data_IF_906746939683
#
_entry.id   IF_906746939683
#
_cell.length_a   1.000
_cell.length_b   1.000
_cell.length_c   1.000
_cell.angle_alpha   90.00
_cell.angle_beta   90.00
_cell.angle_gamma   90.00
#
_symmetry.space_group_name_H-M   'P 1'
#
loop_
_entity.id
_entity.type
_entity.pdbx_description
1 polymer ?
#
# COMPACT_ATOMS: atom_id res chain seq x y z
N UNK A 1 -14.42 -5.94 0.46
CA UNK A 1 -13.65 -4.48 1.20
C UNK A 1 -12.52 -4.46 0.45
N UNK A 2 -12.27 -3.73 -0.19
CA UNK A 2 -10.98 -3.73 -1.32
C UNK A 2 -9.75 -2.52 0.07
N UNK A 3 -8.75 -3.10 0.12
CA UNK A 3 -7.52 -2.44 0.92
C UNK A 3 -7.05 -1.59 -0.16
N UNK A 4 -7.27 -0.29 -0.16
CA UNK A 4 -6.43 0.91 -0.36
C UNK A 4 -5.08 0.73 0.01
N UNK A 5 -3.73 0.97 -0.66
CA UNK A 5 -2.60 1.07 -0.36
C UNK A 5 -3.26 2.42 0.79
N UNK A 6 -2.75 2.35 2.06
CA UNK A 6 -3.12 3.84 3.51
C UNK A 6 -2.00 5.18 3.01
N UNK A 7 -0.61 4.42 1.64
CA UNK A 7 0.15 5.46 1.04
C UNK A 7 -0.72 6.20 0.34
N UNK A 8 -1.38 5.71 -0.69
CA UNK A 8 -2.31 6.21 -1.86
C UNK A 8 -3.83 6.91 -1.74
N UNK A 9 -4.30 6.94 -0.45
CA UNK A 9 -5.20 7.78 0.09
C UNK A 9 -6.06 8.84 -0.47
N UNK A 10 -4.75 10.05 -1.17
CA UNK A 10 -4.84 10.72 -1.41
C UNK A 10 -5.07 10.77 -2.95
N UNK A 11 -5.58 9.38 -3.80
CA UNK A 11 -6.00 8.67 -5.36
C UNK A 11 -7.27 8.96 -5.15
N UNK A 12 -8.36 8.51 -4.32
CA UNK A 12 -9.37 9.35 -4.36
C UNK A 12 -9.78 10.11 -4.80
N UNK A 13 -9.19 11.24 -4.73
CA UNK A 13 -9.27 12.83 -5.35
C UNK A 13 -9.59 13.28 -6.77
N UNK A 14 -8.39 12.78 -7.21
CA UNK A 14 -8.38 12.95 -8.43
C UNK A 14 -9.26 11.90 -8.90
N UNK A 15 -9.79 10.80 -8.57
CA UNK A 15 -10.81 9.95 -9.12
C UNK A 15 -11.92 10.83 -8.70
N UNK A 16 -12.79 10.83 -7.88
CA UNK A 16 -13.65 12.14 -7.98
C UNK A 16 -13.99 13.23 -8.55
N UNK A 17 -12.75 13.88 -8.89
CA UNK A 17 -12.85 14.94 -9.43
C UNK A 17 -12.77 14.61 -11.14
N UNK A 18 -12.33 13.26 -11.59
CA UNK A 18 -12.62 12.94 -12.89
C UNK A 18 -13.84 12.95 -13.74
N UNK A 19 -14.74 12.59 -12.87
CA UNK A 19 -16.57 12.38 -13.40
C UNK A 19 -16.69 14.11 -13.74
N UNK A 20 -16.76 15.51 -12.99
CA UNK A 20 -17.15 16.42 -13.04
C UNK A 20 -15.99 17.37 -14.23
N UNK A 21 -14.63 17.11 -14.06
CA UNK A 21 -13.74 17.77 -15.32
C UNK A 21 -13.95 16.51 -17.02
N UNK A 22 -14.62 15.58 -16.70
CA UNK A 22 -14.71 15.28 -18.13
C UNK A 22 -16.11 15.70 -18.62
N UNK A 23 -17.19 16.56 -18.00
CA UNK A 23 -18.39 17.19 -17.78
C UNK A 23 -17.99 18.42 -18.37
N UNK A 24 -17.01 19.09 -17.73
CA UNK A 24 -16.88 20.55 -18.50
C UNK A 24 -16.42 21.13 -19.48
N UNK A 25 -15.47 20.46 -20.54
CA UNK A 25 -15.89 20.62 -21.55
C UNK A 25 -17.20 20.77 -22.66
N UNK A 26 -17.81 19.72 -22.31
CA UNK A 26 -19.28 19.72 -22.78
C UNK A 26 -20.01 20.86 -22.62
N UNK A 27 -19.89 21.26 -21.34
CA UNK A 27 -20.72 22.64 -21.02
C UNK A 27 -20.05 23.71 -21.58
N UNK A 28 -18.74 23.86 -21.67
CA UNK A 28 -17.69 25.51 -22.24
C UNK A 28 -17.52 25.41 -23.50
N UNK A 29 -17.82 24.41 -24.48
CA UNK A 29 -17.13 24.24 -25.68
C UNK A 29 -18.48 24.04 -26.31
N UNK A 30 -19.89 23.99 -26.10
CA UNK A 30 -21.13 23.20 -26.81
C UNK A 30 -21.10 23.51 -28.57
N UNK A 31 -20.61 24.26 -28.76
CA UNK A 31 -20.55 24.41 -30.51
C UNK A 31 -19.27 24.17 -31.17
N UNK A 32 -18.15 23.24 -30.22
CA UNK A 32 -17.06 23.28 -31.38
C UNK A 32 -16.93 21.45 -30.46
N UNK A 33 -17.93 20.77 -31.41
CA UNK A 33 -17.36 19.21 -31.09
C UNK A 33 -15.81 18.92 -30.97
N UNK A 34 -14.85 19.16 -32.22
CA UNK A 34 -13.75 18.62 -31.73
C UNK A 34 -13.01 19.12 -30.80
N UNK A 35 -13.64 20.26 -29.98
CA UNK A 35 -12.45 21.21 -29.01
C UNK A 35 -12.84 20.33 -27.84
N UNK A 36 -14.42 19.67 -27.50
CA UNK A 36 -14.93 18.84 -26.45
C UNK A 36 -14.02 17.76 -26.81
N UNK A 37 -13.81 17.01 -27.51
CA UNK A 37 -13.20 15.97 -27.57
C UNK A 37 -11.67 15.90 -26.95
N UNK A 38 -10.89 16.57 -28.02
CA UNK A 38 -9.63 16.87 -27.74
C UNK A 38 -9.39 17.47 -25.70
N UNK A 39 -10.14 18.26 -25.67
CA UNK A 39 -10.25 18.72 -24.13
C UNK A 39 -10.50 17.19 -23.16
N UNK A 40 -11.59 16.54 -23.27
CA UNK A 40 -11.46 15.14 -23.05
C UNK A 40 -10.56 14.38 -22.86
N UNK A 41 -10.06 14.04 -24.13
CA UNK A 41 -8.88 13.38 -24.32
C UNK A 41 -7.93 13.34 -23.67
N UNK A 42 -7.46 14.53 -22.88
CA UNK A 42 -6.29 15.43 -22.69
C UNK A 42 -6.49 15.19 -21.34
N UNK A 43 -7.41 14.90 -20.41
CA UNK A 43 -8.11 14.64 -19.20
C UNK A 43 -7.91 13.45 -18.85
N UNK A 44 -8.71 12.77 -20.01
CA UNK A 44 -8.73 11.42 -19.61
C UNK A 44 -7.00 10.56 -19.59
N UNK A 45 -5.95 10.55 -20.83
CA UNK A 45 -4.82 10.70 -20.57
C UNK A 45 -4.21 11.00 -19.05
N UNK A 46 -4.18 12.15 -18.71
CA UNK A 46 -3.69 12.90 -17.62
C UNK A 46 -4.31 12.32 -15.98
N UNK A 47 -5.54 11.49 -16.25
CA UNK A 47 -5.75 10.80 -14.98
C UNK A 47 -5.06 8.82 -15.28
N UNK A 48 -5.14 9.51 -16.63
CA UNK A 48 -4.48 7.88 -17.08
C UNK A 48 -2.75 7.59 -16.22
N UNK A 49 -1.99 8.96 -16.43
CA UNK A 49 -0.74 9.38 -16.42
C UNK A 49 -0.66 8.90 -14.40
N UNK A 50 -1.25 9.82 -14.06
CA UNK A 50 -1.26 9.73 -12.76
C UNK A 50 -1.84 8.49 -11.99
N UNK A 51 -2.50 7.30 -12.36
CA UNK A 51 -2.95 6.17 -12.26
C UNK A 51 -1.85 5.64 -12.17
N UNK A 52 -1.49 4.99 -13.54
CA UNK A 52 -0.19 4.75 -14.12
C UNK A 52 1.37 5.18 -12.70
N UNK A 53 1.37 5.93 -12.01
CA UNK A 53 2.45 6.31 -11.28
C UNK A 53 1.74 5.82 -9.83
N UNK A 54 0.21 6.13 -9.34
CA UNK A 54 -0.01 6.06 -7.86
C UNK A 54 -0.14 4.89 -7.49
N UNK A 55 -0.49 3.65 -8.61
CA UNK A 55 -0.72 2.25 -8.46
C UNK A 55 -1.57 2.12 -6.93
N UNK A 56 -2.81 2.82 -7.18
CA UNK A 56 -3.97 2.85 -5.93
C UNK A 56 -4.21 1.40 -5.12
N UNK A 57 -4.48 0.81 -6.60
CA UNK A 57 -4.61 -0.48 -5.89
C UNK A 57 -3.57 -1.34 -5.12
N UNK A 58 -3.89 -2.27 -4.10
CA UNK A 58 -2.80 -3.05 -3.16
C UNK A 58 -2.95 -4.24 -4.16
N UNK A 59 -3.60 -4.89 -5.03
CA UNK A 59 -3.57 -6.14 -5.95
C UNK A 59 -2.82 -5.61 -7.60
N UNK A 60 -2.12 -5.63 -8.24
CA UNK A 60 -1.26 -5.01 -9.30
C UNK A 60 -2.13 -5.64 -10.39
N UNK A 61 -2.93 -6.95 -10.33
CA UNK A 61 -3.30 -7.23 -11.49
C UNK A 61 -4.50 -6.11 -11.09
N UNK A 62 -4.75 -5.85 -10.66
CA UNK A 62 -6.14 -4.59 -10.69
C UNK A 62 -5.67 -3.24 -11.54
N UNK A 63 -4.33 -2.90 -11.01
CA UNK A 63 -4.05 -1.27 -11.16
C UNK A 63 -3.52 -1.85 -12.98
N UNK A 64 -3.11 -2.86 -12.84
CA UNK A 64 -3.20 -3.16 -15.30
C UNK A 64 -4.48 -3.36 -16.08
N UNK A 65 -4.99 -4.05 -15.36
CA UNK A 65 -6.74 -3.79 -15.88
C UNK A 65 -7.25 -2.95 -15.67
N UNK A 66 -6.94 -2.01 -14.76
CA UNK A 66 -7.88 -0.37 -14.34
C UNK A 66 -6.84 0.38 -15.82
N UNK A 67 -5.69 0.62 -15.99
CA UNK A 67 -4.78 1.17 -16.95
C UNK A 67 -5.40 0.69 -18.50
N UNK A 68 -5.30 -1.03 -18.74
CA UNK A 68 -5.90 -1.16 -20.03
C UNK A 68 -7.16 -0.57 -20.09
N UNK A 69 -8.06 -0.81 -19.36
CA UNK A 69 -9.55 0.10 -19.68
C UNK A 69 -9.32 1.66 -19.89
N UNK A 70 -8.57 2.27 -19.48
CA UNK A 70 -8.00 3.56 -19.14
C UNK A 70 -7.74 3.45 -20.71
N UNK A 71 -6.39 2.86 -21.22
CA UNK A 71 -6.31 3.33 -22.34
C UNK A 71 -6.81 3.05 -23.97
N UNK A 72 -7.71 1.66 -23.73
CA UNK A 72 -8.75 1.67 -24.33
C UNK A 72 -10.15 2.48 -24.10
N UNK A 73 -10.13 3.32 -23.46
CA UNK A 73 -10.94 4.36 -23.17
C UNK A 73 -10.68 5.69 -23.95
N UNK A 74 -9.54 6.63 -23.90
CA UNK A 74 -8.97 7.02 -24.35
C UNK A 74 -8.48 6.81 -25.83
N UNK A 75 -8.32 5.59 -26.79
CA UNK A 75 -8.00 5.44 -28.12
C UNK A 75 -9.30 5.25 -28.13
N UNK A 76 -10.91 5.12 -27.58
CA UNK A 76 -12.39 5.39 -27.87
C UNK A 76 -12.71 6.67 -28.78
N UNK A 77 -12.59 7.13 -27.53
CA UNK A 77 -12.49 8.95 -27.52
C UNK A 77 -11.79 9.78 -28.33
N UNK A 78 -10.45 8.77 -28.96
CA UNK A 78 -9.35 9.70 -29.87
C UNK A 78 -10.03 9.01 -31.19
N UNK A 79 -10.43 7.85 -31.42
CA UNK A 79 -11.45 7.08 -32.82
C UNK A 79 -12.61 8.07 -32.88
N UNK A 80 -12.90 8.27 -32.38
CA UNK A 80 -14.24 9.44 -32.04
C UNK A 80 -14.44 10.49 -32.68
N UNK A 81 -13.11 11.41 -32.96
CA UNK A 81 -12.42 12.13 -33.77
C UNK A 81 -12.46 11.63 -34.80
N UNK A 82 -12.27 10.64 -35.50
CA UNK A 82 -12.55 10.57 -37.02
C UNK A 82 -14.29 10.50 -37.81
N UNK A 83 -14.66 10.13 -36.48
CA UNK A 83 -16.07 10.56 -37.25
C UNK A 83 -16.97 12.24 -37.57
N UNK A 84 -16.43 12.96 -37.11
CA UNK A 84 -16.82 14.30 -36.67
C UNK A 84 -16.63 14.87 -38.46
N UNK A 85 -15.77 14.43 -39.07
CA UNK A 85 -15.80 14.91 -40.53
C UNK A 85 -16.51 14.05 -41.46
N UNK A 86 -16.52 14.28 -42.70
CA UNK A 86 -17.02 13.48 -43.90
C UNK A 86 -15.90 12.33 -44.07
N UNK A 87 -16.41 10.88 -43.40
CA UNK A 87 -15.28 9.78 -43.35
C UNK A 87 -15.83 9.12 -45.26
N UNK A 88 -14.48 8.64 -45.38
CA UNK A 88 -14.21 7.77 -46.47
C UNK A 88 -15.04 6.52 -46.27
N UNK A 89 -16.20 5.83 -47.02
CA UNK A 89 -16.56 4.76 -46.95
C UNK A 89 -15.16 3.52 -46.58
N UNK A 90 -13.97 3.50 -46.49
CA UNK A 90 -12.95 2.88 -46.69
C UNK A 90 -12.48 2.97 -44.97
N UNK A 91 -12.67 4.27 -44.72
CA UNK A 91 -11.79 4.80 -43.23
C UNK A 91 -13.19 4.42 -42.52
N UNK A 92 -14.51 4.22 -42.58
CA UNK A 92 -14.97 3.99 -41.83
C UNK A 92 -15.23 2.76 -41.27
N UNK A 93 -15.15 1.51 -42.14
CA UNK A 93 -14.55 -0.04 -41.58
C UNK A 93 -14.08 -0.01 -40.62
N UNK A 94 -12.35 0.57 -40.63
CA UNK A 94 -11.43 0.56 -40.06
C UNK A 94 -12.07 1.14 -38.83
N UNK A 95 -12.45 2.51 -38.62
CA UNK A 95 -12.69 3.16 -37.32
C UNK A 95 -13.79 2.38 -36.44
N UNK A 96 -14.91 1.78 -37.39
CA UNK A 96 -16.07 1.09 -37.17
C UNK A 96 -15.29 -0.23 -36.01
N UNK A 97 -14.03 -1.30 -36.79
CA UNK A 97 -13.31 -2.14 -36.37
C UNK A 97 -12.88 -2.02 -35.24
N UNK A 98 -11.86 -0.73 -35.08
CA UNK A 98 -10.99 -0.52 -33.88
C UNK A 98 -12.03 0.09 -32.70
N UNK A 99 -13.35 0.56 -32.69
CA UNK A 99 -13.93 1.06 -31.87
C UNK A 99 -14.27 -0.27 -31.11
N UNK A 100 -15.13 -1.26 -31.90
CA UNK A 100 -15.41 -2.92 -31.53
C UNK A 100 -14.24 -3.57 -30.92
N UNK A 101 -13.26 -3.32 -30.77
CA UNK A 101 -12.29 -3.95 -30.86
C UNK A 101 -11.40 -3.64 -29.17
N UNK A 102 -11.89 -1.99 -29.33
CA UNK A 102 -11.47 -1.35 -27.78
C UNK A 102 -12.91 -1.81 -27.25
N UNK A 103 -14.31 -1.60 -27.38
CA UNK A 103 -15.18 -1.95 -26.06
C UNK A 103 -15.25 -3.46 -26.08
N UNK A 104 -14.97 -4.43 -26.64
CA UNK A 104 -14.76 -5.65 -26.23
C UNK A 104 -13.65 -6.16 -25.52
N UNK A 105 -12.55 -5.34 -25.43
CA UNK A 105 -11.39 -5.35 -24.71
C UNK A 105 -11.65 -4.28 -22.92
N UNK A 106 -12.51 -3.62 -23.09
CA UNK A 106 -13.15 -2.89 -21.99
C UNK A 106 -14.11 -4.44 -21.24
N UNK A 107 -15.19 -4.88 -22.02
CA UNK A 107 -16.05 -5.64 -21.48
C UNK A 107 -15.21 -6.98 -21.17
N UNK A 108 -14.19 -7.07 -21.93
CA UNK A 108 -13.10 -8.51 -21.59
C UNK A 108 -12.59 -8.32 -20.08
N UNK A 109 -12.17 -7.26 -19.95
CA UNK A 109 -11.40 -6.84 -18.78
C UNK A 109 -12.49 -6.72 -17.68
N UNK A 110 -13.68 -6.22 -18.21
CA UNK A 110 -14.93 -6.15 -16.50
C UNK A 110 -14.91 -7.36 -16.56
N UNK A 111 -14.72 -8.28 -17.70
CA UNK A 111 -15.50 -9.51 -17.03
C UNK A 111 -14.55 -10.11 -16.15
N UNK A 112 -12.82 -10.11 -17.04
CA UNK A 112 -12.23 -10.51 -15.47
C UNK A 112 -12.17 -9.97 -14.15
N UNK A 113 -12.41 -8.80 -14.22
CA UNK A 113 -12.60 -8.01 -12.86
C UNK A 113 -13.50 -8.80 -12.17
N UNK A 114 -14.53 -9.18 -12.87
CA UNK A 114 -16.18 -10.02 -12.22
C UNK A 114 -15.64 -11.17 -11.62
N UNK A 115 -14.94 -11.89 -12.49
CA UNK A 115 -14.77 -13.55 -12.20
C UNK A 115 -13.48 -13.23 -11.25
N UNK A 116 -12.39 -12.41 -10.95
CA UNK A 116 -11.68 -12.48 -10.21
C UNK A 116 -12.14 -11.81 -8.53
N UNK A 117 -13.53 -11.10 -8.49
CA UNK A 117 -14.01 -10.85 -7.81
C UNK A 117 -14.83 -12.28 -6.98
N UNK A 118 -15.74 -13.09 -7.98
CA UNK A 118 -16.22 -13.74 -7.90
C UNK A 118 -15.43 -15.31 -7.16
N UNK A 119 -14.10 -15.29 -8.01
CA UNK A 119 -13.36 -16.09 -7.53
C UNK A 119 -12.55 -15.81 -5.94
N UNK A 120 -12.24 -14.47 -5.51
CA UNK A 120 -12.13 -14.01 -4.40
C UNK A 120 -13.20 -13.79 -3.37
N UNK A 121 -14.19 -13.65 -3.90
CA UNK A 121 -15.60 -14.12 -2.55
C UNK A 121 -15.48 -15.51 -2.27
N UNK A 122 -15.70 -16.78 -3.23
CA UNK A 122 -15.53 -18.10 -3.09
C UNK A 122 -14.51 -19.06 -2.63
N UNK A 123 -13.31 -18.62 -2.82
CA UNK A 123 -11.93 -19.08 -2.19
C UNK A 123 -12.08 -17.92 -0.83
N UNK A 124 -12.61 -16.99 0.19
CA UNK A 124 -12.32 -16.62 0.76
C UNK A 124 -13.56 -17.63 2.25
N UNK A 125 -14.56 -17.42 1.36
CA UNK A 125 -15.14 -18.35 2.12
C UNK A 125 -15.40 -20.05 2.69
N UNK A 126 -14.65 -20.53 1.30
CA UNK A 126 -14.31 -21.86 1.29
C UNK A 126 -13.04 -22.12 2.07
N UNK A 127 -12.07 -21.45 2.15
CA UNK A 127 -10.39 -21.65 2.25
C UNK A 127 -10.13 -20.95 3.98
N UNK A 128 -11.45 -19.93 4.87
CA UNK A 128 -10.38 -19.24 5.79
C UNK A 128 -9.51 -18.74 5.92
N UNK A 129 -8.28 -18.47 4.99
CA UNK A 129 -7.15 -18.48 5.35
C UNK A 129 -6.79 -17.15 4.33
N UNK A 130 -6.05 -16.64 4.67
CA UNK A 130 -5.70 -15.07 4.06
C UNK A 130 -4.60 -15.47 2.90
N UNK A 131 -4.53 -17.00 1.76
CA UNK A 131 -3.64 -17.21 1.10
C UNK A 131 -3.94 -16.65 -0.17
N UNK A 132 -3.42 -15.29 -0.51
CA UNK A 132 -3.39 -14.80 -1.44
C UNK A 132 -2.97 -15.07 -3.05
N UNK A 133 -4.08 -15.78 -3.70
CA UNK A 133 -3.76 -16.39 -5.42
C UNK A 133 -2.45 -15.56 -5.81
N UNK A 134 -1.77 -16.88 -6.17
CA UNK A 134 -0.13 -16.28 -6.52
C UNK A 134 -0.55 -15.18 -7.99
N UNK A 135 -2.05 -15.26 -9.21
CA UNK A 135 -2.46 -14.93 -10.28
C UNK A 135 -2.64 -13.00 -10.54
N UNK A 136 -3.12 -12.87 -8.82
CA UNK A 136 -3.72 -11.71 -8.56
C UNK A 136 -2.11 -10.58 -8.30
N UNK A 137 -1.18 -11.40 -7.37
CA UNK A 137 -0.26 -10.57 -7.59
C UNK A 137 0.51 -10.49 -8.36
N UNK A 138 0.79 -11.04 -10.19
CA UNK A 138 1.52 -11.35 -10.87
C UNK A 138 2.82 -11.65 -10.52
N UNK A 139 2.82 -12.24 -9.55
CA UNK A 139 4.25 -13.06 -8.96
C UNK A 139 3.68 -13.73 -7.99
N UNK A 140 4.83 -14.87 -7.69
CA UNK A 140 5.23 -15.73 -5.95
C UNK A 140 5.29 -14.35 -4.94
N UNK A 141 4.50 -14.51 -4.07
CA UNK A 141 4.58 -13.72 -3.20
C UNK A 141 5.84 -14.67 -2.29
N UNK A 142 6.85 -14.23 -1.58
CA UNK A 142 7.89 -14.70 -1.07
C UNK A 142 7.23 -15.30 0.51
N UNK A 143 7.32 -16.71 0.47
CA UNK A 143 7.24 -17.42 1.79
C UNK A 143 7.61 -16.38 3.14
N UNK A 144 6.84 -15.87 4.08
CA UNK A 144 7.50 -15.30 5.15
C UNK A 144 8.92 -15.71 5.69
N UNK A 145 8.54 -17.26 5.96
CA UNK A 145 9.85 -18.01 6.31
C UNK A 145 11.25 -17.38 5.86
N UNK A 146 10.80 -17.84 4.48
CA UNK A 146 12.25 -17.66 3.54
C UNK A 146 12.68 -15.98 3.75
N UNK A 147 11.55 -15.00 3.49
CA UNK A 147 11.76 -13.55 3.44
C UNK A 147 12.26 -13.24 4.61
N UNK A 148 12.22 -13.92 5.62
CA UNK A 148 12.53 -14.34 7.30
C UNK A 148 14.34 -14.04 7.43
N UNK A 149 14.43 -15.19 6.79
CA UNK A 149 15.46 -16.24 6.38
C UNK A 149 16.52 -15.12 5.94
N UNK A 150 15.62 -14.76 4.80
CA UNK A 150 17.01 -13.48 3.99
C UNK A 150 17.20 -11.99 4.62
N UNK A 151 16.22 -11.70 5.52
CA UNK A 151 16.24 -10.47 5.92
C UNK A 151 17.92 -11.02 7.15
N UNK A 152 17.52 -12.14 8.17
CA UNK A 152 18.35 -12.02 9.15
C UNK A 152 20.06 -12.32 8.55
N UNK A 153 20.06 -13.35 7.59
CA UNK A 153 21.31 -13.15 6.54
C UNK A 153 21.98 -11.44 5.88
N UNK A 154 21.08 -11.18 5.63
CA UNK A 154 21.55 -9.63 5.10
C UNK A 154 21.66 -8.91 6.23
N UNK A 155 21.71 -8.82 7.29
CA UNK A 155 21.67 -8.47 8.47
C UNK A 155 22.96 -8.71 9.35
N UNK A 156 23.57 -9.98 9.02
CA UNK A 156 24.81 -10.66 9.27
C UNK A 156 25.52 -10.21 8.82
N UNK A 157 25.58 -10.06 7.02
CA UNK A 157 26.43 -9.41 5.77
C UNK A 157 26.76 -7.68 5.88
N UNK A 158 25.51 -7.08 6.73
CA UNK A 158 25.70 -5.69 7.00
C UNK A 158 26.59 -5.53 8.09
N UNK A 159 26.48 -6.05 9.23
CA UNK A 159 27.35 -6.39 10.18
C UNK A 159 28.76 -6.36 10.23
N UNK A 160 29.16 -7.42 9.04
CA UNK A 160 30.53 -7.68 8.53
C UNK A 160 31.13 -6.66 7.57
N UNK A 161 30.11 -5.86 7.02
CA UNK A 161 30.34 -4.81 6.11
C UNK A 161 31.02 -3.58 6.67
N UNK A 162 32.28 -2.62 6.03
CA UNK A 162 32.89 -1.42 6.25
C UNK A 162 31.59 -0.31 6.30
N UNK A 163 31.51 0.30 7.14
CA UNK A 163 30.65 1.38 7.07
C UNK A 163 30.81 2.63 5.52
N UNK A 164 31.86 2.52 5.51
CA UNK A 164 32.72 3.23 4.03
C UNK A 164 32.08 2.56 3.12
N UNK A 165 31.80 1.02 2.87
CA UNK A 165 31.98 0.32 1.71
C UNK A 165 30.33 0.69 1.08
N UNK A 166 29.08 0.29 2.60
CA UNK A 166 27.62 0.80 2.35
C UNK A 166 27.68 2.22 2.19
N UNK A 167 28.25 2.96 2.57
CA UNK A 167 27.53 4.59 2.15
C UNK A 167 28.13 4.65 0.58
N UNK A 168 29.30 4.31 -0.01
CA UNK A 168 29.22 4.32 -1.38
C UNK A 168 28.52 3.51 -2.48
N UNK A 169 28.08 2.56 -2.32
CA UNK A 169 27.27 1.36 -2.34
C UNK A 169 25.73 2.38 -2.22
N UNK A 170 25.28 3.16 -1.32
CA UNK A 170 24.29 3.49 -1.00
C UNK A 170 24.23 4.53 -1.83
N UNK A 171 25.26 5.22 -2.09
CA UNK A 171 25.53 6.72 -2.64
C UNK A 171 24.91 6.66 -4.59
N UNK A 172 25.93 5.25 -4.92
CA UNK A 172 25.16 4.86 -6.34
C UNK A 172 23.57 4.70 -6.72
N UNK A 173 23.36 4.69 -5.65
CA UNK A 173 21.42 4.28 -5.99
C UNK A 173 20.66 5.61 -6.47
N UNK A 174 19.64 5.24 -7.10
CA UNK A 174 18.79 6.29 -7.27
C UNK A 174 18.22 6.60 -5.94
N UNK A 175 18.12 7.80 -5.95
CA UNK A 175 17.01 8.48 -5.00
C UNK A 175 15.57 7.64 -4.63
N UNK A 176 14.95 7.22 -5.68
CA UNK A 176 13.79 6.15 -5.63
C UNK A 176 14.11 5.00 -4.68
N UNK A 177 15.24 4.44 -4.85
CA UNK A 177 15.43 2.74 -4.29
C UNK A 177 15.91 3.29 -3.33
N UNK A 178 16.87 4.86 -2.83
CA UNK A 178 16.99 5.04 -1.35
C UNK A 178 16.19 5.24 -0.22
N UNK A 179 14.98 5.95 -1.12
CA UNK A 179 13.23 5.97 -0.36
C UNK A 179 12.96 4.61 -0.24
N UNK A 180 13.09 3.76 -1.45
CA UNK A 180 12.13 2.20 -0.95
C UNK A 180 13.43 1.63 0.45
N UNK A 181 14.54 1.75 0.52
CA UNK A 181 15.30 0.84 1.24
C UNK A 181 14.99 1.63 2.43
N UNK A 182 14.94 2.86 2.36
CA UNK A 182 14.88 4.02 4.00
C UNK A 182 13.53 3.41 4.16
N UNK A 183 12.72 3.17 3.91
CA UNK A 183 11.03 2.50 3.97
C UNK A 183 10.83 1.61 4.44
N UNK A 184 11.89 0.48 3.84
CA UNK A 184 11.93 -0.79 4.25
C UNK A 184 12.56 -0.87 5.61
N UNK A 185 13.93 -0.12 6.12
CA UNK A 185 14.69 0.13 7.30
C UNK A 185 13.66 0.52 8.29
N UNK A 186 12.59 1.52 7.75
CA UNK A 186 11.85 2.25 8.89
C UNK A 186 10.53 0.88 9.21
N UNK A 187 10.34 0.17 8.20
CA UNK A 187 8.81 -0.58 8.84
C UNK A 187 10.09 -1.96 9.51
N UNK A 188 10.94 -2.41 9.43
CA UNK A 188 12.29 -3.37 9.94
C UNK A 188 12.06 -2.94 11.20
N UNK A 189 12.28 -1.95 11.49
CA UNK A 189 12.60 -0.85 12.85
C UNK A 189 11.18 -0.95 13.90
N UNK A 190 10.51 -0.45 12.72
CA UNK A 190 8.99 0.06 14.09
C UNK A 190 7.82 -1.76 14.37
N UNK A 191 8.25 -2.56 13.25
CA UNK A 191 7.20 -3.26 13.54
C UNK A 191 8.27 -4.58 14.19
N UNK A 192 9.07 -5.26 13.74
CA UNK A 192 10.16 -6.64 14.11
C UNK A 192 11.17 -5.93 15.53
N UNK A 193 11.74 -4.79 15.65
CA UNK A 193 12.61 -4.57 16.45
C UNK A 193 11.49 -4.24 18.07
N UNK A 194 12.26 -5.02 18.85
CA UNK A 194 11.31 -4.75 20.25
C UNK A 194 11.85 -3.47 20.78
N UNK A 195 10.55 -2.52 21.06
CA UNK A 195 10.88 -1.27 21.79
C UNK A 195 12.26 -0.94 22.77
N UNK A 196 13.27 -0.94 22.26
CA UNK A 196 14.44 -0.66 22.81
C UNK A 196 13.92 0.37 24.37
N UNK A 197 14.13 0.30 25.06
CA UNK A 197 14.07 1.20 26.25
C UNK A 197 15.09 2.92 26.64
N UNK A 198 16.05 1.81 26.03
CA UNK A 198 16.83 3.39 25.60
C UNK A 198 17.19 4.11 24.40
N UNK A 199 16.35 3.89 23.41
CA UNK A 199 16.30 3.85 22.02
C UNK A 199 16.32 5.98 21.57
N UNK A 200 17.86 6.21 21.92
CA UNK A 200 17.53 7.51 21.02
C UNK A 200 16.90 7.28 20.03
N UNK A 201 16.06 8.76 20.29
CA UNK A 201 15.14 8.74 19.05
C UNK A 201 15.24 8.95 17.35
N UNK A 202 15.10 7.80 17.01
CA UNK A 202 15.42 7.50 15.65
C UNK A 202 14.31 8.27 15.41
N UNK A 203 14.01 9.32 14.52
CA UNK A 203 13.27 10.10 14.06
C UNK A 203 12.82 9.62 12.64
N UNK A 204 12.30 8.58 12.92
CA UNK A 204 11.08 7.69 12.19
C UNK A 204 10.23 8.60 11.52
N UNK A 205 9.56 8.69 9.79
CA UNK A 205 8.79 9.46 9.37
C UNK A 205 7.34 8.59 10.52
N UNK A 206 6.54 8.81 10.91
CA UNK A 206 5.70 8.56 11.92
C UNK A 206 4.48 8.02 10.77
N UNK A 207 4.63 6.70 10.16
CA UNK A 207 3.58 5.95 9.86
C UNK A 207 2.36 5.45 11.06
N UNK A 208 1.32 5.86 10.07
CA UNK A 208 0.18 6.27 11.11
C UNK A 208 -0.26 4.10 10.71
N UNK A 209 0.12 3.12 11.79
CA UNK A 209 -0.04 2.33 11.56
C UNK A 209 -1.16 2.01 12.24
N UNK A 210 -1.96 0.55 11.42
CA UNK A 210 -3.47 0.23 11.38
C UNK A 210 -3.71 0.04 13.06
N UNK A 211 -2.50 -0.98 13.66
CA UNK A 211 -2.58 -0.74 15.23
C UNK A 211 -3.10 0.47 15.91
N UNK A 212 -2.61 1.35 15.24
CA UNK A 212 -2.87 3.00 15.92
C UNK A 212 -4.08 3.09 15.95
N UNK A 213 -5.22 2.94 15.22
CA UNK A 213 -6.72 2.63 14.98
C UNK A 213 -7.46 1.48 15.56
N UNK A 214 -6.80 0.63 16.65
CA UNK A 214 -7.22 -0.47 17.14
C UNK A 214 -7.51 -0.18 18.80
N UNK A 215 -8.77 0.34 19.13
CA UNK A 215 -8.78 0.61 20.73
C UNK A 215 -8.11 -0.77 21.58
N UNK A 216 -8.17 -1.72 21.23
CA UNK A 216 -8.07 -2.91 22.19
C UNK A 216 -6.02 -2.43 22.17
N UNK A 217 -5.21 -2.64 21.09
CA UNK A 217 -4.00 -2.08 21.18
C UNK A 217 -3.63 -1.16 22.09
N UNK A 218 -4.59 0.15 22.29
CA UNK A 218 -4.15 1.41 23.21
C UNK A 218 -4.35 0.94 24.86
N UNK A 219 -4.44 -0.60 25.05
CA UNK A 219 -4.63 -1.04 26.46
C UNK A 219 -3.11 -1.16 26.56
N UNK A 220 -2.72 -0.23 27.71
CA UNK A 220 -1.28 0.01 28.28
C UNK A 220 -0.36 -1.30 27.86
N UNK A 221 0.65 -1.19 27.55
CA UNK A 221 1.39 -2.25 27.25
C UNK A 221 1.28 -2.99 28.75
N UNK A 222 1.58 -4.12 28.64
CA UNK A 222 1.51 -5.35 29.87
C UNK A 222 2.70 -5.00 30.50
N UNK A 223 3.29 -4.72 29.81
CA UNK A 223 5.01 -4.63 30.38
C UNK A 223 4.73 -3.83 31.48
N UNK A 224 4.31 -2.43 31.27
CA UNK A 224 3.98 -1.16 31.92
C UNK A 224 3.60 -1.51 33.22
N UNK A 225 2.86 -2.60 33.16
CA UNK A 225 1.67 -3.00 34.24
C UNK A 225 2.79 -4.00 35.01
N UNK A 226 3.28 -4.48 34.78
CA UNK A 226 4.49 -5.75 35.10
C UNK A 226 5.60 -4.75 35.34
N UNK A 227 6.36 -3.56 35.17
CA UNK A 227 6.89 -2.88 36.12
C UNK A 227 6.69 -2.09 36.84
N UNK A 228 5.07 -1.34 37.21
CA UNK A 228 4.61 -0.92 37.68
C UNK A 228 4.26 -1.94 39.22
N UNK A 229 3.77 -2.99 39.01
CA UNK A 229 3.71 -4.34 39.60
C UNK A 229 4.80 -4.63 40.39
N UNK A 230 6.06 -4.36 39.65
CA UNK A 230 7.24 -4.96 40.58
C UNK A 230 7.77 -3.58 41.45
N UNK A 231 7.45 -2.64 40.66
CA UNK A 231 7.94 -1.26 41.76
C UNK A 231 6.79 -1.04 43.00
N UNK A 232 5.94 -1.11 42.86
CA UNK A 232 4.64 -1.75 44.11
C UNK A 232 5.14 -2.81 44.90
N UNK A 233 5.49 -3.33 44.28
CA UNK A 233 5.76 -5.14 45.06
C UNK A 233 7.33 -5.06 46.17
N UNK A 234 8.47 -3.95 45.69
CA UNK A 234 9.78 -3.78 45.81
C UNK A 234 9.43 -3.07 47.70
N UNK A 235 8.41 -2.19 47.93
CA UNK A 235 8.35 -2.03 48.88
C UNK A 235 7.93 -2.86 49.85
N UNK A 236 6.70 -3.49 49.58
CA UNK A 236 6.46 -4.51 50.49
C UNK A 236 7.39 -5.31 50.94
N UNK A 237 8.13 -6.05 50.06
CA UNK A 237 9.35 -7.00 50.32
C UNK A 237 10.13 -6.83 50.88
N UNK A 238 10.63 -5.24 51.24
CA UNK A 238 11.36 -4.22 52.08
C UNK A 238 10.89 -4.27 53.37
N UNK A 239 9.52 -4.00 53.35
CA UNK A 239 8.92 -4.15 54.63
C UNK A 239 8.78 -4.89 55.68
N UNK A 240 8.66 -6.49 54.67
CA UNK A 240 8.62 -8.10 54.95
C UNK A 240 9.49 -8.44 55.74
N UNK A 241 11.04 -7.96 55.31
CA UNK A 241 12.43 -8.53 55.95
C UNK A 241 13.07 -7.64 56.76
N UNK A 242 12.63 -6.47 56.78
CA UNK A 242 12.50 -5.63 58.08
C UNK A 242 11.95 -6.28 59.35
N UNK A 243 10.64 -6.98 58.86
CA UNK A 243 9.89 -7.05 59.81
C UNK A 243 10.41 -8.59 60.58
N UNK A 244 11.00 -9.61 59.80
CA UNK A 244 11.66 -10.68 59.82
C UNK A 244 12.61 -10.80 60.89
N UNK A 245 13.68 -9.46 60.41
CA UNK A 245 14.88 -9.15 61.49
C UNK A 245 14.51 -8.55 62.43
N UNK A 246 13.54 -7.79 62.62
CA UNK A 246 13.39 -7.13 64.14
C UNK A 246 12.72 -8.46 65.38
N UNK A 247 11.85 -9.58 64.73
CA UNK A 247 11.74 -11.26 65.05
C UNK A 247 12.85 -11.64 65.50
N UNK A 248 14.15 -11.88 64.56
CA UNK A 248 15.11 -12.68 65.23
C UNK A 248 16.00 -11.88 65.80
N UNK A 249 16.03 -10.86 66.20
CA UNK A 249 16.66 -10.31 67.04
C UNK A 249 15.84 -10.07 68.44
N UNK A 250 14.34 -9.92 68.74
CA UNK A 250 13.69 -9.86 69.64
C UNK A 250 13.61 -11.60 70.42
N UNK A 251 14.46 -12.36 69.65
CA UNK A 251 14.19 -13.59 70.25
C UNK A 251 15.84 -14.43 70.76
N UNK A 252 16.76 -13.53 70.35
CA UNK A 252 18.23 -13.45 71.08
C UNK A 252 18.13 -13.01 72.39
N UNK A 253 17.00 -12.28 73.12
CA UNK A 253 17.11 -11.69 74.46
C UNK A 253 16.13 -12.37 74.79
N UNK A 254 15.45 -13.48 75.21
CA UNK A 254 14.50 -14.37 75.93
C UNK A 254 15.47 -15.60 76.49
#
# INVERSE_FOLDING_TARGET
MMRFRLDSWWFGVPLLVRGPLINLPVVLATDYPPIQVVCIAMILTTTMVMQMLAWPWKVPLLNVTDCIISFCIVLTVTTSTLYLNKIDPAMYGFASGVSTAMLSGIFGAISIMVCMTVSALIYRSAMGGQKELRMFNLGRVPNSEELSKKVKEMAMMLEKSDTGDIASKLAALSVFDTQKITTCVTLLATEVAPPLEDARSFKFNKRIASSSFDPALKRKPQSLRLTRQKKEAEPAMQQAENVEKDVVHKSEWI
#
